data_IF_374618490248
#
_entry.id   IF_374618490248
#
_cell.length_a   1.000
_cell.length_b   1.000
_cell.length_c   1.000
_cell.angle_alpha   90.00
_cell.angle_beta   90.00
_cell.angle_gamma   90.00
#
_symmetry.space_group_name_H-M   'P 1'
#
loop_
_entity.id
_entity.type
_entity.pdbx_description
1 polymer ?
#
# COMPACT_ATOMS: atom_id res chain seq x y z
N UNK A 1 14.92 15.61 17.21
CA UNK A 1 15.29 15.64 16.03
C UNK A 1 13.76 16.64 15.47
N UNK A 2 13.98 17.92 14.97
CA UNK A 2 12.11 18.32 14.82
C UNK A 2 12.17 18.13 13.42
N UNK A 3 10.70 18.47 12.91
CA UNK A 3 10.46 18.26 11.69
C UNK A 3 11.65 18.99 10.50
N UNK A 4 11.78 20.08 10.46
CA UNK A 4 12.43 20.57 9.45
C UNK A 4 14.18 20.10 9.51
N UNK A 5 14.29 19.55 10.31
CA UNK A 5 15.41 18.21 10.56
C UNK A 5 14.94 17.03 9.79
N UNK A 6 14.62 16.80 10.10
CA UNK A 6 13.70 15.64 9.51
C UNK A 6 13.64 16.06 7.89
N UNK A 7 12.81 16.68 7.35
CA UNK A 7 12.63 17.16 6.14
C UNK A 7 14.31 17.75 5.22
N UNK A 8 14.93 18.01 5.54
CA UNK A 8 16.32 18.54 4.99
C UNK A 8 17.49 17.06 4.89
N UNK A 9 17.35 16.01 5.88
CA UNK A 9 17.43 14.95 5.79
C UNK A 9 17.09 13.81 4.95
N UNK A 10 15.69 13.71 4.73
CA UNK A 10 14.81 13.45 3.31
C UNK A 10 15.26 13.91 2.08
N UNK A 11 15.25 15.11 2.09
CA UNK A 11 15.85 15.74 0.95
C UNK A 11 17.24 15.68 0.46
N UNK A 12 18.15 15.28 1.21
CA UNK A 12 19.32 14.93 1.04
C UNK A 12 19.82 13.43 1.02
N UNK A 13 19.23 12.41 1.24
CA UNK A 13 19.16 10.89 1.35
C UNK A 13 18.12 10.05 0.50
N UNK A 14 16.74 10.95 0.28
CA UNK A 14 15.95 10.33 -0.96
C UNK A 14 16.15 10.92 -2.08
N UNK A 15 14.85 10.15 -3.00
CA UNK A 15 14.67 10.50 -4.11
C UNK A 15 14.28 12.68 -4.13
N UNK A 16 14.28 13.01 -4.98
CA UNK A 16 13.47 14.26 -5.25
C UNK A 16 11.78 14.18 -5.15
N UNK A 17 11.56 12.83 -5.79
CA UNK A 17 9.86 12.76 -5.64
C UNK A 17 9.21 12.14 -4.16
N UNK A 18 10.24 11.53 -3.33
CA UNK A 18 9.98 11.10 -2.17
C UNK A 18 10.03 12.40 -1.21
N UNK A 19 11.24 13.15 -1.80
CA UNK A 19 10.77 14.77 -0.72
C UNK A 19 9.54 15.56 -1.07
N UNK A 20 9.36 15.54 -2.67
CA UNK A 20 8.06 16.26 -2.84
C UNK A 20 6.74 16.00 -2.20
N UNK A 21 6.76 14.18 -2.13
CA UNK A 21 5.53 13.82 -1.43
C UNK A 21 5.35 13.87 -0.14
N UNK A 22 6.64 13.45 0.81
CA UNK A 22 6.95 13.76 1.92
C UNK A 22 6.04 15.70 2.40
N UNK A 23 6.66 16.41 1.79
CA UNK A 23 6.02 18.00 2.00
C UNK A 23 4.73 17.83 2.00
N UNK A 24 4.35 17.31 0.36
CA UNK A 24 2.84 17.18 0.51
C UNK A 24 2.01 16.73 1.73
N UNK A 25 2.50 15.54 2.01
CA UNK A 25 1.60 14.97 3.43
C UNK A 25 1.71 15.99 4.25
N UNK A 26 2.91 16.35 4.81
CA UNK A 26 3.36 16.87 5.80
C UNK A 26 2.12 18.62 5.78
N UNK A 27 1.85 18.83 4.61
CA UNK A 27 1.21 20.24 4.56
C UNK A 27 -0.26 19.65 4.55
N UNK A 28 -0.85 19.04 4.07
CA UNK A 28 -2.13 18.53 4.39
C UNK A 28 -2.59 17.68 5.53
N UNK A 29 -1.42 16.84 5.96
CA UNK A 29 -1.91 16.29 7.64
C UNK A 29 -1.97 17.54 8.71
N UNK A 30 -1.13 18.13 8.21
CA UNK A 30 -0.48 19.31 9.76
C UNK A 30 -0.47 20.91 9.61
N UNK A 31 -0.87 21.30 8.08
CA UNK A 31 -0.84 22.50 7.72
C UNK A 31 0.10 23.19 8.39
N UNK A 32 1.50 22.68 8.27
CA UNK A 32 3.11 23.28 8.23
C UNK A 32 2.96 23.66 10.14
N UNK A 33 2.45 23.17 10.88
CA UNK A 33 2.70 23.21 12.23
C UNK A 33 4.05 22.52 13.00
N UNK A 34 4.47 23.16 13.79
CA UNK A 34 5.90 22.54 14.34
C UNK A 34 5.72 21.02 15.11
N UNK A 35 6.35 20.23 14.44
CA UNK A 35 6.87 18.90 14.76
C UNK A 35 7.62 18.52 16.05
N UNK A 36 7.55 18.54 17.00
CA UNK A 36 8.91 18.21 17.63
C UNK A 36 8.78 16.50 18.00
N UNK A 37 8.14 15.79 18.00
CA UNK A 37 7.90 14.20 18.29
C UNK A 37 8.22 13.79 16.58
N UNK A 38 9.43 13.01 16.53
CA UNK A 38 10.01 12.28 15.54
C UNK A 38 9.22 10.90 15.59
N UNK A 39 8.72 10.47 16.39
CA UNK A 39 8.08 9.39 16.65
C UNK A 39 6.45 9.36 16.04
N UNK A 40 5.69 10.26 16.27
CA UNK A 40 4.66 10.73 15.64
C UNK A 40 4.94 10.94 14.03
N UNK A 41 5.94 11.53 13.47
CA UNK A 41 6.09 11.61 12.04
C UNK A 41 6.60 9.89 11.55
N UNK A 42 7.72 9.24 12.32
CA UNK A 42 7.64 7.88 11.58
C UNK A 42 6.39 7.31 12.10
N UNK A 43 5.48 7.04 12.64
CA UNK A 43 4.36 6.15 13.15
C UNK A 43 3.98 6.82 11.66
N UNK A 44 3.19 8.25 11.25
CA UNK A 44 2.67 8.84 10.12
C UNK A 44 2.96 8.25 9.14
N UNK A 45 4.31 8.19 8.52
CA UNK A 45 4.71 7.86 7.43
C UNK A 45 5.24 6.36 6.79
N UNK A 46 4.82 5.29 8.05
CA UNK A 46 5.29 3.95 8.31
C UNK A 46 3.98 3.65 7.69
N UNK A 47 3.04 4.48 7.86
CA UNK A 47 1.32 3.59 7.56
C UNK A 47 0.80 4.28 6.07
N UNK A 48 0.78 3.14 5.48
CA UNK A 48 0.64 2.87 3.85
C UNK A 48 -0.33 3.48 3.43
N UNK A 49 -1.55 3.33 4.52
CA UNK A 49 -2.80 4.42 4.20
C UNK A 49 -2.53 5.80 4.36
N UNK A 50 -1.80 6.17 4.97
CA UNK A 50 -1.69 8.22 4.99
C UNK A 50 -1.29 7.79 3.49
N UNK A 51 -0.35 7.44 2.43
CA UNK A 51 0.03 7.97 1.33
C UNK A 51 -1.19 7.48 0.30
N UNK A 52 -2.50 6.68 0.40
CA UNK A 52 -3.28 6.11 -0.54
C UNK A 52 -4.35 7.93 -0.15
N UNK A 53 -4.44 8.01 1.03
CA UNK A 53 -4.95 9.43 1.80
C UNK A 53 -4.32 10.72 1.36
N UNK A 54 -3.50 10.87 1.42
CA UNK A 54 -2.31 12.17 1.01
C UNK A 54 -2.30 12.11 -0.36
N UNK A 55 -1.52 11.40 -0.63
CA UNK A 55 -1.01 11.78 -2.20
C UNK A 55 -2.07 11.51 -3.56
N UNK A 56 -3.64 11.12 -2.82
CA UNK A 56 -4.52 10.48 -4.25
C UNK A 56 -4.16 11.11 -5.40
N UNK A 57 -4.17 12.61 -5.35
CA UNK A 57 -4.61 14.03 -6.17
C UNK A 57 -3.09 14.18 -6.71
N UNK A 58 -2.03 13.77 -6.16
CA UNK A 58 -1.21 14.58 -6.33
C UNK A 58 -0.19 13.41 -7.08
N UNK A 59 -0.58 12.13 -6.91
CA UNK A 59 0.23 10.59 -7.56
C UNK A 59 0.14 10.84 -8.64
N UNK A 60 -0.82 11.55 -9.77
CA UNK A 60 -0.89 11.52 -11.11
C UNK A 60 0.19 12.49 -12.06
N UNK A 61 0.14 13.98 -10.98
CA UNK A 61 1.16 14.72 -11.34
C UNK A 61 2.79 14.18 -11.37
N UNK A 62 2.80 13.82 -10.22
CA UNK A 62 4.01 13.53 -9.24
C UNK A 62 4.95 12.09 -10.29
N UNK A 63 4.16 11.04 -10.45
CA UNK A 63 4.83 9.85 -10.88
C UNK A 63 5.09 10.13 -12.46
N UNK A 64 3.83 10.56 -12.61
CA UNK A 64 4.01 10.61 -14.29
C UNK A 64 5.10 11.23 -14.81
N UNK A 65 5.24 12.51 -13.98
CA UNK A 65 6.87 13.18 -14.09
C UNK A 65 8.24 12.85 -14.28
N UNK A 66 7.95 11.80 -13.12
CA UNK A 66 9.11 11.25 -12.58
C UNK A 66 8.89 9.79 -12.99
N UNK A 67 8.72 9.43 -13.31
CA UNK A 67 8.46 7.34 -13.89
C UNK A 67 8.78 7.18 -12.27
N UNK A 68 8.06 7.11 -11.32
CA UNK A 68 8.00 6.89 -10.13
C UNK A 68 6.70 6.47 -9.66
N UNK A 69 6.51 5.80 -8.71
CA UNK A 69 4.96 4.74 -7.94
C UNK A 69 5.14 5.74 -6.27
N UNK A 70 3.96 5.05 -6.05
CA UNK A 70 3.23 5.32 -4.51
C UNK A 70 4.71 4.02 -3.84
N UNK A 71 4.62 3.08 -4.08
CA UNK A 71 5.02 2.00 -3.65
C UNK A 71 6.30 1.93 -3.77
N UNK A 72 7.04 2.78 -4.47
CA UNK A 72 8.95 3.41 -4.41
C UNK A 72 8.47 4.37 -3.11
N UNK A 73 8.45 5.18 -3.40
CA UNK A 73 8.19 6.75 -2.08
C UNK A 73 8.08 5.49 -0.76
N UNK A 74 6.98 5.29 -0.80
CA UNK A 74 6.96 4.63 0.48
C UNK A 74 7.78 3.44 1.00
N UNK A 75 8.29 2.71 -0.12
CA UNK A 75 9.51 1.96 0.15
C UNK A 75 10.78 2.48 0.49
N UNK A 76 11.15 3.71 0.23
CA UNK A 76 11.59 4.75 0.43
C UNK A 76 12.02 5.37 1.72
N UNK A 77 10.99 6.18 2.20
CA UNK A 77 10.75 6.66 2.93
C UNK A 77 10.66 5.58 4.17
N UNK A 78 10.16 4.11 4.78
CA UNK A 78 10.30 3.17 5.16
C UNK A 78 12.01 2.86 5.53
N UNK A 79 12.40 3.15 4.25
CA UNK A 79 13.90 2.89 4.59
C UNK A 79 14.66 3.68 5.20
N UNK A 80 14.62 5.13 5.16
CA UNK A 80 14.91 6.49 5.95
C UNK A 80 14.54 6.58 7.18
N UNK A 81 13.47 5.41 8.01
CA UNK A 81 13.39 5.27 9.28
C UNK A 81 14.02 4.04 9.62
N UNK A 82 14.43 3.32 9.19
CA UNK A 82 15.33 1.54 9.24
C UNK A 82 13.97 0.88 9.25
N UNK A 83 12.51 0.72 8.87
CA UNK A 83 11.38 0.26 8.76
C UNK A 83 11.59 -0.68 7.14
N UNK A 84 11.23 -1.95 7.92
CA UNK A 84 10.41 -2.59 6.77
C UNK A 84 9.44 -2.37 6.15
N UNK A 85 9.46 -2.18 4.71
CA UNK A 85 8.16 -1.56 4.14
C UNK A 85 6.86 -2.78 4.39
N UNK A 86 7.53 -4.06 3.94
CA UNK A 86 6.15 -5.08 4.44
C UNK A 86 6.21 -5.10 6.04
N UNK A 87 5.45 -4.67 6.19
CA UNK A 87 5.19 -3.80 7.62
C UNK A 87 3.67 -4.16 7.97
N UNK A 88 2.96 -4.32 9.01
CA UNK A 88 1.34 -4.62 9.46
C UNK A 88 0.80 -3.40 8.67
N UNK A 89 1.46 -1.95 8.36
CA UNK A 89 0.43 -1.36 8.20
C UNK A 89 0.52 -1.86 6.67
N UNK A 90 1.32 -1.77 5.52
CA UNK A 90 0.85 -2.23 4.08
C UNK A 90 0.09 -3.33 3.98
N UNK A 91 0.56 -4.30 4.83
CA UNK A 91 -0.39 -5.85 4.99
C UNK A 91 -1.75 -5.42 5.25
N UNK A 92 -2.55 -4.56 6.68
CA UNK A 92 -3.51 -4.10 6.37
C UNK A 92 -4.23 -3.21 5.67
N UNK A 93 -4.07 -2.95 5.18
CA UNK A 93 -3.79 -2.15 4.09
C UNK A 93 -4.62 -2.77 2.61
N UNK A 94 -3.53 -4.02 2.30
CA UNK A 94 -3.47 -4.50 1.27
C UNK A 94 -4.88 -5.62 1.66
N UNK A 95 -4.77 -6.03 2.94
CA UNK A 95 -6.30 -7.22 3.38
C UNK A 95 -7.85 -6.39 3.38
N UNK A 96 -7.41 -4.93 3.81
CA UNK A 96 -8.99 -4.23 3.73
C UNK A 96 -8.94 -4.21 2.00
N UNK A 97 -8.43 -3.92 0.99
CA UNK A 97 -8.84 -3.74 -0.27
C UNK A 97 -9.44 -5.00 -0.92
N UNK A 98 -8.82 -6.14 -0.36
CA UNK A 98 -9.21 -7.46 -0.90
C UNK A 98 -10.67 -7.48 -0.29
N UNK A 99 -10.36 -7.87 0.81
CA UNK A 99 -11.57 -7.92 1.23
C UNK A 99 -13.19 -7.08 1.29
N UNK A 100 -12.27 -5.79 0.85
CA UNK A 100 -13.98 -5.52 0.24
C UNK A 100 -14.40 -5.39 -1.37
N UNK A 101 -13.37 -6.25 -1.89
CA UNK A 101 -13.97 -6.48 -3.03
C UNK A 101 -15.12 -8.05 -3.26
N UNK A 102 -16.26 -7.06 -3.92
CA UNK A 102 -17.65 -7.70 -4.45
C UNK A 102 -16.97 -9.19 -5.35
N UNK A 103 -17.41 -10.02 -5.44
CA UNK A 103 -16.59 -11.37 -6.28
C UNK A 103 -17.62 -11.42 -7.32
N UNK A 104 -18.65 -10.92 -7.39
CA UNK A 104 -19.81 -10.58 -8.14
C UNK A 104 -19.13 -9.42 -9.69
N UNK A 105 -18.29 -8.76 -9.19
CA UNK A 105 -17.44 -7.96 -10.24
C UNK A 105 -16.88 -8.65 -10.60
N UNK A 106 -15.96 -9.84 -10.65
CA UNK A 106 -15.21 -10.58 -11.60
C UNK A 106 -16.04 -11.39 -12.55
N UNK A 107 -17.27 -11.82 -11.47
CA UNK A 107 -18.20 -12.85 -12.33
C UNK A 107 -18.63 -12.44 -13.78
N UNK A 108 -19.25 -11.28 -13.29
CA UNK A 108 -20.08 -10.21 -14.30
C UNK A 108 -18.76 -9.71 -15.44
N UNK A 109 -17.88 -9.40 -15.21
CA UNK A 109 -17.08 -9.47 -16.59
C UNK A 109 -17.51 -10.38 -17.94
N UNK A 110 -18.01 -9.79 -18.74
CA UNK A 110 -18.78 -10.44 -20.24
C UNK A 110 -17.52 -11.15 -21.09
N UNK A 111 -16.58 -10.17 -21.59
CA UNK A 111 -14.83 -10.56 -22.01
C UNK A 111 -14.64 -11.89 -20.95
N UNK A 112 -14.41 -12.18 -21.81
CA UNK A 112 -13.43 -13.90 -21.16
C UNK A 112 -12.34 -14.03 -20.77
N UNK A 113 -11.47 -12.94 -21.67
CA UNK A 113 -9.99 -13.25 -21.58
C UNK A 113 -9.98 -11.97 -20.17
N UNK A 114 -10.61 -10.83 -20.66
CA UNK A 114 -10.29 -9.72 -19.35
C UNK A 114 -11.17 -10.60 -18.40
N UNK A 115 -11.93 -11.30 -18.14
CA UNK A 115 -12.31 -11.98 -16.61
C UNK A 115 -11.23 -12.87 -16.31
N UNK A 116 -10.77 -13.23 -17.12
CA UNK A 116 -9.42 -14.62 -16.79
C UNK A 116 -8.05 -13.71 -15.92
N UNK A 117 -7.66 -12.66 -16.90
CA UNK A 117 -6.97 -11.64 -16.46
C UNK A 117 -7.05 -11.07 -15.11
N UNK A 118 -8.51 -10.81 -15.04
CA UNK A 118 -8.59 -9.68 -13.69
C UNK A 118 -8.82 -10.92 -12.51
N UNK A 119 -8.97 -12.09 -12.89
CA UNK A 119 -9.08 -13.10 -11.69
C UNK A 119 -7.00 -13.67 -11.51
N UNK A 120 -6.81 -13.53 -12.23
CA UNK A 120 -5.15 -14.15 -12.36
C UNK A 120 -4.27 -12.83 -11.31
N UNK A 121 -5.23 -11.43 -11.90
CA UNK A 121 -4.49 -10.34 -10.74
C UNK A 121 -4.95 -10.26 -9.32
N UNK A 122 -6.38 -10.92 -9.08
CA UNK A 122 -6.68 -10.77 -7.88
C UNK A 122 -5.82 -12.34 -6.98
N UNK A 123 -5.68 -13.39 -7.68
CA UNK A 123 -4.40 -14.58 -7.36
C UNK A 123 -3.33 -13.92 -6.59
N UNK A 124 -2.60 -12.98 -8.09
CA UNK A 124 -1.21 -12.57 -7.74
C UNK A 124 -1.36 -11.70 -6.43
N UNK A 125 -2.56 -10.63 -6.37
CA UNK A 125 -2.59 -9.84 -4.99
C UNK A 125 -2.49 -11.06 -3.56
N UNK A 126 -3.55 -11.90 -3.65
CA UNK A 126 -3.50 -12.96 -2.29
C UNK A 126 -2.33 -13.93 -2.69
N UNK A 127 -1.72 -14.11 -3.21
CA UNK A 127 -0.13 -14.41 -3.25
C UNK A 127 0.85 -13.53 -2.65
N UNK A 128 1.24 -12.46 -3.14
CA UNK A 128 1.75 -11.28 -2.17
C UNK A 128 1.26 -11.04 -0.71
N UNK A 129 0.10 -11.13 -0.36
CA UNK A 129 -0.41 -11.19 0.90
C UNK A 129 0.23 -12.23 2.15
N UNK A 130 0.12 -13.55 1.38
CA UNK A 130 0.31 -14.82 1.65
C UNK A 130 2.17 -14.32 1.93
N UNK A 131 2.69 -14.17 0.78
CA UNK A 131 4.12 -14.15 0.89
C UNK A 131 4.96 -12.85 1.80
N UNK A 132 3.91 -11.61 2.22
CA UNK A 132 4.47 -10.83 3.18
C UNK A 132 5.47 -11.10 4.47
N UNK A 133 6.11 -10.82 4.92
CA UNK A 133 6.64 -10.87 5.94
C UNK A 133 5.91 -10.87 6.96
N UNK A 134 5.13 -9.96 7.43
CA UNK A 134 4.18 -9.65 8.80
C UNK A 134 3.17 -10.94 8.84
N UNK A 135 2.56 -10.98 7.57
CA UNK A 135 2.05 -12.41 7.77
C UNK A 135 2.43 -13.44 8.25
N UNK A 136 3.74 -14.02 7.61
CA UNK A 136 4.32 -15.15 7.83
C UNK A 136 4.70 -15.04 9.85
N UNK A 137 5.10 -13.99 10.22
CA UNK A 137 5.33 -14.33 11.47
C UNK A 137 3.83 -13.85 12.59
N UNK A 138 2.74 -13.82 11.76
CA UNK A 138 1.61 -13.32 12.56
C UNK A 138 0.20 -14.52 12.00
N UNK A 139 0.75 -15.55 11.82
CA UNK A 139 -0.13 -16.43 10.43
C UNK A 139 -1.25 -16.96 10.95
N UNK A 140 -1.38 -17.19 12.91
CA UNK A 140 -2.08 -18.05 13.59
C UNK A 140 -3.36 -17.13 13.92
N UNK A 141 -2.94 -16.19 13.69
CA UNK A 141 -3.79 -14.75 13.85
C UNK A 141 -5.01 -14.27 12.98
N UNK A 142 -3.92 -14.39 11.40
CA UNK A 142 -4.59 -13.52 10.75
C UNK A 142 -5.24 -14.77 9.29
N UNK A 143 -4.54 -16.08 9.63
CA UNK A 143 -5.05 -17.26 8.64
C UNK A 143 -6.27 -17.07 8.32
N UNK A 144 -7.29 -17.38 9.16
CA UNK A 144 -8.66 -16.86 8.89
C UNK A 144 -9.37 -16.30 8.03
N UNK A 145 -8.61 -14.77 7.99
CA UNK A 145 -9.25 -14.01 6.96
C UNK A 145 -8.61 -14.15 5.55
N UNK A 146 -7.53 -14.60 5.71
CA UNK A 146 -6.91 -15.06 4.34
C UNK A 146 -7.91 -16.00 3.86
N UNK A 147 -7.95 -16.97 4.40
CA UNK A 147 -8.92 -18.32 4.01
C UNK A 147 -10.27 -17.95 3.76
N UNK A 148 -10.55 -16.63 3.90
CA UNK A 148 -12.33 -16.27 3.77
C UNK A 148 -12.03 -16.15 2.49
N UNK A 149 -11.18 -15.15 1.92
CA UNK A 149 -10.56 -14.33 0.65
C UNK A 149 -10.46 -15.42 -0.25
N UNK A 150 -9.33 -16.83 0.29
CA UNK A 150 -9.31 -17.83 -1.47
C UNK A 150 -10.21 -18.61 -1.16
N UNK A 151 -11.31 -18.59 -0.51
CA UNK A 151 -12.23 -19.75 -0.73
C UNK A 151 -13.23 -18.60 -1.70
N UNK A 152 -13.54 -17.05 -1.23
CA UNK A 152 -14.26 -16.57 -2.52
C UNK A 152 -13.65 -16.34 -3.67
N UNK A 153 -11.96 -16.33 -3.72
CA UNK A 153 -11.22 -16.46 -5.25
C UNK A 153 -11.83 -18.27 -6.01
N UNK A 154 -11.94 -19.20 -5.23
CA UNK A 154 -11.88 -20.61 -5.52
C UNK A 154 -13.32 -20.54 -5.91
N UNK A 155 -14.52 -19.44 -5.51
CA UNK A 155 -16.01 -19.92 -5.92
C UNK A 155 -15.53 -18.66 -7.25
N UNK A 156 -15.39 -17.78 -7.77
CA UNK A 156 -14.91 -16.98 -8.50
C UNK A 156 -14.56 -18.06 -9.85
N UNK A 157 -13.41 -18.48 -9.56
CA UNK A 157 -12.61 -19.47 -10.35
C UNK A 157 -13.36 -20.40 -10.97
N UNK A 158 -14.60 -21.23 -10.19
CA UNK A 158 -15.20 -22.42 -10.34
C UNK A 158 -16.45 -21.65 -11.14
N UNK A 159 -16.94 -20.64 -10.90
CA UNK A 159 -18.44 -20.10 -12.08
C UNK A 159 -17.59 -19.24 -13.41
N UNK A 160 -16.51 -19.11 -13.45
CA UNK A 160 -15.95 -18.36 -14.54
C UNK A 160 -14.88 -19.38 -15.58
N UNK A 161 -15.08 -21.19 -14.92
CA UNK A 161 -14.72 -22.04 -16.01
C UNK A 161 -12.97 -22.26 -15.53
N UNK A 162 -12.33 -21.61 -14.55
CA UNK A 162 -11.27 -21.15 -14.64
C UNK A 162 -10.54 -22.30 -13.89
N UNK A 163 -9.73 -23.22 -14.02
CA UNK A 163 -8.84 -24.07 -12.90
C UNK A 163 -8.04 -23.44 -12.51
#
# INVERSE_FOLDING_TARGET
>A
MELESTLKDIEKKCSKVAYLCVIHMIDEKFNNKNIENISLLKDFFIDYENYETFLNDYASVIYNKFDSSKEEVYNEICSFFDENPDNKYLFLFRLKKLSSQNPLNYINIEDEDTRANSILKLENRINIIESSTYYKENTEELSNDIIKIKKSLEVVKAVAGIK
#
